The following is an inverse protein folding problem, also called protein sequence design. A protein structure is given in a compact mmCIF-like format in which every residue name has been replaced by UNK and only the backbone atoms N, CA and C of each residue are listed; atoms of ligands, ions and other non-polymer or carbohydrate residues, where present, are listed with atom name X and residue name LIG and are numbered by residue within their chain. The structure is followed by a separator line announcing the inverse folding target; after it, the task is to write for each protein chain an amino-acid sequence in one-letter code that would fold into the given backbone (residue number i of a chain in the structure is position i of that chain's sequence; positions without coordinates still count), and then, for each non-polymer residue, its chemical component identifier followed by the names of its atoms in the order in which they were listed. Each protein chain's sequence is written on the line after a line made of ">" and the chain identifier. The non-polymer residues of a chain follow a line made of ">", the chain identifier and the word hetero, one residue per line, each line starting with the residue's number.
data_IF_653571683610
#
_entry.id   IF_653571683610
#
_cell.length_a   1.000
_cell.length_b   1.000
_cell.length_c   1.000
_cell.angle_alpha   90.00
_cell.angle_beta   90.00
_cell.angle_gamma   90.00
#
_symmetry.space_group_name_H-M   'P 1'
#
loop_
_entity.id
_entity.type
_entity.pdbx_description
1 polymer ?
#
# COMPACT_ATOMS: atom_id res chain seq x y z
N UNK A 1 -18.53 -19.54 -5.25
CA UNK A 1 -18.58 -18.22 -4.40
C UNK A 1 -17.48 -17.51 -4.77
N UNK A 2 -17.58 -15.82 -4.93
CA UNK A 2 -16.63 -15.25 -5.83
C UNK A 2 -15.45 -14.43 -4.40
N UNK A 3 -14.51 -15.40 -4.28
CA UNK A 3 -13.08 -14.92 -3.14
C UNK A 3 -12.28 -13.49 -3.48
N UNK A 4 -12.78 -12.86 -4.58
CA UNK A 4 -11.89 -11.57 -4.73
C UNK A 4 -12.50 -10.47 -4.00
N UNK A 5 -11.47 -9.67 -3.02
CA UNK A 5 -11.62 -8.62 -2.74
C UNK A 5 -12.91 -7.24 -3.61
N UNK A 6 -13.09 -6.19 -2.46
CA UNK A 6 -14.05 -5.41 -3.76
C UNK A 6 -12.84 -4.59 -4.62
N UNK A 7 -11.82 -3.84 -3.24
CA UNK A 7 -10.96 -3.18 -4.63
C UNK A 7 -9.63 -3.35 -3.15
N UNK A 8 -8.37 -3.30 -3.94
CA UNK A 8 -7.51 -3.53 -3.28
C UNK A 8 -6.48 -1.83 -3.60
N UNK A 9 -6.22 -1.36 -2.07
CA UNK A 9 -5.28 -0.38 -2.66
C UNK A 9 -4.06 -0.47 -2.47
N UNK A 10 -2.78 0.05 -2.75
CA UNK A 10 -1.83 -0.47 -3.12
C UNK A 10 -0.96 1.17 -2.88
N UNK A 11 -0.13 1.08 -1.57
CA UNK A 11 1.02 2.31 -1.22
C UNK A 11 2.14 2.17 -1.23
N UNK A 12 3.31 2.62 -1.90
CA UNK A 12 4.69 2.71 -0.88
C UNK A 12 4.50 3.44 0.28
N UNK A 13 5.50 2.50 1.65
CA UNK A 13 5.74 3.88 2.88
C UNK A 13 6.33 5.42 2.27
N UNK A 14 5.89 6.15 3.57
CA UNK A 14 7.12 7.34 3.55
C UNK A 14 8.34 7.42 2.78
N UNK A 15 8.36 8.78 3.69
CA UNK A 15 10.20 9.51 3.21
C UNK A 15 10.72 8.40 4.24
N UNK A 16 11.93 7.45 4.13
CA UNK A 16 12.86 7.51 4.59
C UNK A 16 13.74 8.87 4.82
N UNK A 17 14.60 8.72 6.30
CA UNK A 17 15.37 9.82 6.49
C UNK A 17 16.88 9.61 4.91
N UNK A 18 16.93 11.16 4.85
CA UNK A 18 18.32 11.69 3.58
C UNK A 18 18.12 13.19 4.14
N UNK A 19 17.77 14.00 4.83
CA UNK A 19 18.09 15.39 5.07
C UNK A 19 18.72 15.04 6.67
N UNK A 20 19.91 15.54 7.14
CA UNK A 20 20.24 15.20 8.57
C UNK A 20 20.27 16.74 9.58
N UNK A 21 19.73 17.58 8.73
CA UNK A 21 19.41 18.93 9.22
C UNK A 21 17.58 18.80 9.94
N UNK A 22 16.86 17.81 9.11
CA UNK A 22 15.60 17.88 9.32
C UNK A 22 15.27 15.98 10.10
N UNK A 23 15.96 15.32 10.14
CA UNK A 23 16.16 13.84 10.10
C UNK A 23 16.45 13.62 11.89
N UNK A 24 16.04 13.02 12.65
CA UNK A 24 16.45 12.35 13.52
C UNK A 24 17.68 11.47 13.29
N UNK A 25 18.32 11.08 14.20
CA UNK A 25 19.38 9.94 13.78
C UNK A 25 19.25 9.16 13.05
N UNK A 26 19.62 9.03 11.63
CA UNK A 26 19.21 7.97 10.24
C UNK A 26 19.78 6.74 10.60
N UNK A 27 19.16 5.91 11.27
CA UNK A 27 19.20 4.60 11.36
C UNK A 27 19.07 3.76 10.03
N UNK A 28 18.53 4.57 9.11
CA UNK A 28 18.22 3.80 7.84
C UNK A 28 16.62 2.86 8.05
N UNK A 29 16.66 2.68 9.32
CA UNK A 29 15.24 1.31 9.08
C UNK A 29 13.82 2.44 9.21
N UNK A 30 13.33 3.48 9.91
CA UNK A 30 12.52 4.16 10.72
C UNK A 30 11.92 5.44 9.33
N UNK A 31 10.92 5.74 8.97
CA UNK A 31 10.49 6.93 8.58
C UNK A 31 11.23 8.01 8.97
N UNK A 32 11.49 9.19 7.81
CA UNK A 32 11.66 10.31 8.07
C UNK A 32 10.76 10.99 8.75
N UNK A 33 10.79 12.30 8.92
CA UNK A 33 9.98 13.60 10.22
C UNK A 33 8.94 13.64 8.66
N UNK A 34 9.12 13.78 7.79
CA UNK A 34 8.06 13.83 6.70
C UNK A 34 7.23 12.46 6.08
N UNK A 35 8.14 11.49 6.38
CA UNK A 35 7.54 10.24 6.43
C UNK A 35 5.98 9.83 7.49
N UNK A 36 6.56 10.32 8.40
CA UNK A 36 5.49 10.32 9.55
C UNK A 36 4.22 11.72 9.56
N UNK A 37 4.96 12.55 9.00
CA UNK A 37 3.64 13.62 8.56
C UNK A 37 3.02 13.23 7.61
N UNK A 38 3.16 12.34 6.41
CA UNK A 38 2.14 11.37 5.59
C UNK A 38 2.13 10.40 6.06
N UNK A 39 2.27 9.85 7.38
CA UNK A 39 1.27 8.81 7.33
C UNK A 39 0.38 9.33 8.49
N UNK A 40 0.52 10.39 9.41
CA UNK A 40 -0.52 11.08 9.92
C UNK A 40 -1.81 11.44 8.97
N UNK A 41 -1.18 12.24 7.74
CA UNK A 41 -2.04 12.99 6.92
C UNK A 41 -2.84 11.69 6.05
N UNK A 42 -2.77 10.51 6.39
CA UNK A 42 -2.98 8.97 5.11
C UNK A 42 -4.48 9.10 5.73
N UNK A 43 -4.78 8.74 7.17
CA UNK A 43 -5.72 8.62 7.20
C UNK A 43 -7.18 9.05 6.71
N UNK A 44 -7.33 10.84 6.71
CA UNK A 44 -8.36 11.55 6.53
C UNK A 44 -8.53 11.11 4.68
N UNK A 45 -7.34 11.37 4.04
CA UNK A 45 -7.89 11.03 2.96
C UNK A 45 -7.84 9.64 2.64
N UNK A 46 -7.62 8.56 2.81
CA UNK A 46 -8.16 7.14 2.44
C UNK A 46 -9.65 7.04 2.93
N UNK A 47 -10.20 7.75 3.81
CA UNK A 47 -11.33 7.42 4.34
C UNK A 47 -12.12 8.72 3.30
N UNK A 48 -11.68 9.47 2.45
CA UNK A 48 -12.27 10.64 1.95
C UNK A 48 -11.95 9.85 0.36
N UNK A 49 -11.22 9.40 0.06
CA UNK A 49 -11.56 8.46 -1.18
C UNK A 49 -11.45 7.52 -1.41
N UNK A 50 -11.47 6.30 -0.52
CA UNK A 50 -12.34 4.91 -0.68
C UNK A 50 -12.82 4.37 0.02
N UNK A 51 -13.17 4.91 1.58
CA UNK A 51 -13.78 4.29 3.09
C UNK A 51 -12.87 3.36 3.76
N UNK A 52 -13.12 3.15 5.01
CA UNK A 52 -12.09 2.32 5.79
C UNK A 52 -11.61 0.90 5.26
N UNK A 53 -10.71 0.88 4.93
CA UNK A 53 -9.55 -0.53 4.38
C UNK A 53 -10.26 -1.47 6.10
N UNK A 54 -10.86 -2.60 5.28
CA UNK A 54 -11.42 -3.79 6.08
C UNK A 54 -10.24 -4.72 6.60
N UNK A 55 -9.21 -4.51 5.73
CA UNK A 55 -7.82 -5.15 6.36
C UNK A 55 -6.70 -4.52 5.73
N UNK A 56 -5.86 -4.37 6.60
CA UNK A 56 -4.21 -3.61 6.31
C UNK A 56 -3.37 -4.80 6.39
N UNK A 57 -2.52 -4.34 5.28
CA UNK A 57 -1.32 -4.76 5.49
C UNK A 57 0.04 -4.49 5.13
N UNK A 58 1.01 -4.89 5.45
CA UNK A 58 2.39 -4.25 5.74
C UNK A 58 3.38 -5.22 5.20
N UNK A 59 4.35 -5.27 4.34
CA UNK A 59 5.94 -5.65 4.77
C UNK A 59 6.02 -6.40 6.03
N UNK A 60 6.54 -7.40 6.44
CA UNK A 60 7.63 -7.91 7.57
C UNK A 60 8.51 -6.59 7.82
N UNK A 61 8.68 -6.53 9.17
CA UNK A 61 9.78 -5.47 9.54
C UNK A 61 11.73 -6.20 9.22
N UNK A 62 12.28 -5.80 8.62
CA UNK A 62 13.64 -6.48 8.73
C UNK A 62 14.72 -5.75 9.20
N UNK A 63 15.90 -6.04 9.39
CA UNK A 63 17.25 -5.21 10.15
C UNK A 63 16.89 -3.56 8.86
N UNK A 64 16.74 -3.71 7.66
CA UNK A 64 16.98 -2.51 7.10
C UNK A 64 15.83 -1.58 6.94
N UNK A 65 13.98 -2.31 7.32
CA UNK A 65 13.16 -1.24 7.20
C UNK A 65 11.82 -2.06 8.08
N UNK A 66 11.47 -1.14 8.66
CA UNK A 66 9.77 -1.01 9.32
C UNK A 66 9.15 -0.03 8.64
N UNK A 67 9.19 0.41 8.01
CA UNK A 67 8.91 2.01 7.10
C UNK A 67 7.28 1.87 7.00
N UNK A 68 6.70 0.26 6.01
CA UNK A 68 6.02 -0.07 5.62
C UNK A 68 4.54 0.28 7.02
N UNK A 69 5.22 -0.69 7.77
CA UNK A 69 4.14 -0.67 9.34
C UNK A 69 3.94 0.87 9.88
N UNK A 70 4.87 1.19 9.88
CA UNK A 70 5.15 2.79 10.08
C UNK A 70 4.14 3.46 9.43
N UNK A 71 3.99 3.23 8.36
CA UNK A 71 3.56 4.36 7.33
C UNK A 71 1.55 4.12 7.67
N UNK A 72 1.26 2.96 7.91
CA UNK A 72 -0.17 2.59 8.23
C UNK A 72 -0.90 2.55 9.65
N UNK A 73 0.33 2.60 10.34
CA UNK A 73 0.06 2.75 12.06
C UNK A 73 -0.96 3.29 12.41
N UNK A 74 -0.83 4.94 12.13
CA UNK A 74 -1.90 6.09 12.35
C UNK A 74 -3.10 5.72 12.12
N UNK A 75 -3.19 4.89 10.91
CA UNK A 75 -4.90 4.65 10.37
C UNK A 75 -5.01 3.77 10.95
N UNK A 76 -4.45 2.50 11.27
CA UNK A 76 -4.96 1.40 11.84
C UNK A 76 -5.10 1.50 13.25
N UNK A 77 -4.54 2.34 13.98
CA UNK A 77 -5.04 3.10 15.36
C UNK A 77 -5.91 3.73 15.33
N UNK A 78 -6.66 4.90 14.34
CA UNK A 78 -7.98 5.13 14.11
C UNK A 78 -8.89 4.63 13.99
N UNK A 79 -8.60 3.31 12.93
CA UNK A 79 -9.45 1.98 12.68
C UNK A 79 -9.88 0.90 14.03
N UNK A 80 -9.21 1.21 14.72
CA UNK A 80 -8.87 -0.29 15.98
C UNK A 80 -8.69 -1.59 15.10
N UNK A 81 -7.78 -1.46 13.78
CA UNK A 81 -7.80 -2.72 13.37
C UNK A 81 -5.51 -2.91 13.06
N UNK A 82 -5.79 -4.31 13.26
CA UNK A 82 -4.65 -4.56 13.33
C UNK A 82 -3.83 -4.52 11.92
N UNK A 83 -2.38 -4.74 11.86
CA UNK A 83 -1.71 -4.70 10.51
C UNK A 83 -1.18 -6.06 10.88
N UNK A 84 -1.64 -6.89 9.40
CA UNK A 84 -0.93 -8.07 9.14
C UNK A 84 0.67 -7.82 8.39
N UNK A 85 1.49 -8.22 9.21
CA UNK A 85 2.92 -8.24 8.59
C UNK A 85 3.39 -9.48 8.28
N UNK A 86 3.30 -10.06 8.37
CA UNK A 86 3.42 -11.64 8.23
C UNK A 86 4.91 -12.13 6.79
N UNK A 87 4.23 -11.07 5.93
CA UNK A 87 5.01 -11.27 4.50
C UNK A 87 6.48 -10.58 4.28
N UNK A 88 7.69 -10.70 3.88
CA UNK A 88 8.42 -9.75 3.73
C UNK A 88 8.11 -9.61 2.31
N UNK A 89 9.36 -8.75 1.66
CA UNK A 89 8.59 -8.30 0.58
C UNK A 89 9.36 -8.80 -0.76
N UNK A 90 10.07 -9.69 -0.58
CA UNK A 90 10.17 -11.27 -1.82
C UNK A 90 9.03 -11.86 -2.01
N UNK A 91 7.99 -12.21 -0.56
CA UNK A 91 6.47 -12.78 -0.16
C UNK A 91 6.04 -12.49 -1.36
N UNK A 92 5.51 -11.59 -1.84
CA UNK A 92 4.44 -10.91 -2.11
C UNK A 92 3.28 -11.56 -3.01
N UNK A 93 3.66 -12.66 -3.73
CA UNK A 93 3.16 -13.78 -4.64
C UNK A 93 2.16 -14.71 -3.12
N UNK A 94 3.15 -14.94 -2.26
CA UNK A 94 2.44 -15.87 -1.43
C UNK A 94 0.74 -15.25 -0.60
N UNK A 95 1.50 -13.31 -0.21
CA UNK A 95 0.69 -12.47 0.13
C UNK A 95 -0.99 -12.36 -0.73
N UNK A 96 -0.88 -12.54 -2.23
CA UNK A 96 -1.83 -12.38 -3.30
C UNK A 96 -2.45 -13.47 -3.07
N UNK A 97 -1.62 -14.47 -3.27
CA UNK A 97 -2.17 -15.97 -3.31
C UNK A 97 -3.06 -16.23 -1.33
N UNK A 98 -2.84 -15.87 -0.48
CA UNK A 98 -3.46 -15.33 0.28
C UNK A 98 -5.05 -14.61 0.01
N UNK A 99 -4.81 -13.76 -0.30
CA UNK A 99 -5.79 -12.98 -0.37
C UNK A 99 -6.72 -13.78 -1.67
N UNK A 100 -6.74 -14.26 -2.28
CA UNK A 100 -7.36 -14.48 -2.84
C UNK A 100 -7.58 -16.11 -2.72
N UNK A 101 -7.20 -16.86 -2.09
CA UNK A 101 -7.08 -18.05 -1.21
C UNK A 101 -8.32 -18.24 -0.23
N UNK A 102 -8.25 -16.60 0.37
CA UNK A 102 -9.47 -16.71 1.68
C UNK A 102 -10.95 -15.56 1.43
N UNK A 103 -11.68 -16.84 1.98
CA UNK A 103 -13.11 -16.10 1.46
C UNK A 103 -13.27 -14.46 1.85
N UNK A 104 -12.75 -14.78 3.59
CA UNK A 104 -12.80 -13.22 4.35
C UNK A 104 -12.53 -11.92 3.91
N UNK A 105 -11.56 -12.22 2.72
CA UNK A 105 -11.56 -10.89 1.69
C UNK A 105 -12.26 -10.55 0.59
N UNK A 106 -12.79 -11.51 0.19
CA UNK A 106 -14.47 -11.83 -0.52
C UNK A 106 -15.37 -10.01 -0.35
N UNK A 107 -15.26 -9.21 -1.47
CA UNK A 107 -16.19 -8.04 -1.29
C UNK A 107 -15.04 -6.62 -0.87
N UNK A 108 -14.34 -7.16 0.02
CA UNK A 108 -13.44 -6.53 0.74
C UNK A 108 -12.75 -5.07 0.35
N UNK A 109 -12.46 -4.26 1.15
CA UNK A 109 -11.57 -3.55 1.02
C UNK A 109 -9.97 -3.72 1.58
N UNK A 110 -9.33 -3.41 0.46
CA UNK A 110 -7.52 -4.20 1.46
C UNK A 110 -7.11 -3.06 1.10
N UNK A 111 -6.03 -2.34 2.07
CA UNK A 111 -4.93 -1.50 2.13
C UNK A 111 -3.86 -2.65 2.27
N UNK A 112 -2.07 -2.31 1.40
CA UNK A 112 -1.35 -2.87 1.10
C UNK A 112 -0.40 -1.76 1.04
N UNK A 113 0.59 -1.75 2.22
CA UNK A 113 1.97 -0.89 2.38
C UNK A 113 3.22 -1.39 1.95
N UNK A 114 3.48 -1.14 0.73
CA UNK A 114 4.93 -1.96 0.33
C UNK A 114 6.35 -1.12 0.17
N UNK A 115 7.16 -1.55 -0.43
CA UNK A 115 8.35 -0.98 -1.23
C UNK A 115 8.01 -1.50 -2.42
N UNK A 116 8.60 0.45 -2.89
CA UNK A 116 8.69 0.12 -4.14
C UNK A 116 9.01 -0.35 -5.39
N UNK A 117 10.39 -1.13 -4.76
CA UNK A 117 10.76 -2.04 -5.42
C UNK A 117 10.33 -3.58 -5.66
N UNK A 118 8.83 -3.74 -5.00
CA UNK A 118 8.15 -5.06 -5.62
C UNK A 118 6.71 -4.70 -5.87
N UNK A 119 6.35 -3.32 -5.60
CA UNK A 119 4.69 -3.12 -6.41
C UNK A 119 4.40 -3.37 -7.29
N UNK A 120 5.35 -3.00 -8.56
CA UNK A 120 4.96 -3.47 -9.84
C UNK A 120 4.69 -5.35 -9.96
N UNK A 121 5.78 -5.86 -9.23
CA UNK A 121 5.54 -7.62 -9.28
C UNK A 121 4.03 -7.83 -8.03
N UNK A 122 3.98 -7.70 -7.22
CA UNK A 122 3.00 -7.48 -6.65
C UNK A 122 1.66 -6.84 -7.24
N UNK A 123 1.52 -6.09 -7.99
CA UNK A 123 0.39 -5.67 -8.69
C UNK A 123 0.25 -7.01 -9.83
N UNK A 124 0.77 -7.78 -10.47
CA UNK A 124 0.90 -8.24 -11.23
C UNK A 124 0.42 -9.89 -10.67
N UNK A 125 0.83 -9.86 -9.70
CA UNK A 125 0.25 -11.42 -8.92
C UNK A 125 -1.20 -11.05 -8.29
N UNK A 126 -1.00 -9.71 -8.16
CA UNK A 126 -3.05 -9.48 -7.63
C UNK A 126 -3.66 -9.68 -8.58
N UNK A 127 -3.20 -9.70 -10.05
CA UNK A 127 -4.16 -9.75 -11.57
C UNK A 127 -4.14 -8.13 -12.01
N UNK A 128 -3.28 -7.61 -11.70
CA UNK A 128 -3.68 -5.62 -12.28
C UNK A 128 -2.75 -5.89 -13.14
N UNK A 129 -2.74 -5.09 -14.23
CA UNK A 129 -1.77 -4.35 -14.76
C UNK A 129 -0.76 -3.05 -14.62
N UNK A 130 0.33 -3.14 -13.96
CA UNK A 130 0.96 -1.79 -13.48
C UNK A 130 1.00 -0.66 -13.91
N UNK A 131 0.98 0.49 -13.72
CA UNK A 131 0.79 1.88 -14.96
C UNK A 131 2.23 2.07 -15.44
N UNK A 132 3.22 1.03 -14.67
CA UNK A 132 4.72 1.10 -15.35
C UNK A 132 5.62 0.14 -14.93
N UNK A 133 6.37 -0.23 -15.40
CA UNK A 133 7.12 -1.23 -15.03
C UNK A 133 7.99 -1.51 -13.69
N UNK A 134 8.28 -0.36 -13.10
CA UNK A 134 9.22 0.59 -11.99
C UNK A 134 8.15 1.38 -11.21
N UNK A 135 8.38 1.70 -10.37
CA UNK A 135 7.77 2.62 -9.01
C UNK A 135 8.62 3.76 -9.01
N UNK A 136 8.47 4.97 -9.44
CA UNK A 136 9.35 6.52 -9.53
C UNK A 136 10.01 5.74 -7.91
N UNK A 137 11.86 6.09 -7.96
CA UNK A 137 11.95 5.79 -6.58
C UNK A 137 11.75 7.51 -5.67
N UNK A 138 11.88 8.76 -6.39
CA UNK A 138 11.16 9.27 -5.68
C UNK A 138 9.63 9.86 -5.21
N UNK A 139 8.83 9.12 -5.99
CA UNK A 139 7.70 9.42 -5.64
C UNK A 139 6.86 8.58 -4.62
N UNK A 140 6.26 9.34 -3.29
CA UNK A 140 6.09 8.59 -2.33
C UNK A 140 4.52 9.39 -1.90
N UNK A 141 4.18 9.68 -3.04
CA UNK A 141 2.45 10.58 -3.45
C UNK A 141 1.46 9.83 -4.34
N UNK A 142 1.83 8.43 -4.45
CA UNK A 142 0.86 7.98 -5.18
C UNK A 142 0.05 6.25 -4.49
N UNK A 143 -1.22 6.64 -4.97
CA UNK A 143 -1.82 5.06 -4.69
C UNK A 143 -2.20 4.45 -5.81
N UNK A 144 -2.08 3.09 -5.94
CA UNK A 144 -2.02 2.45 -6.69
C UNK A 144 -3.95 1.49 -7.01
N UNK A 145 -4.90 2.10 -7.28
CA UNK A 145 -5.88 1.43 -7.20
C UNK A 145 -6.48 0.05 -8.10
N UNK A 146 -6.78 -1.52 -7.48
CA UNK A 146 -7.19 -2.60 -8.17
C UNK A 146 -8.70 -2.65 -7.74
N UNK A 147 -9.47 -1.92 -8.55
CA UNK A 147 -10.91 -2.29 -8.40
C UNK A 147 -11.26 -3.94 -8.74
N UNK A 148 -11.95 -4.63 -8.44
CA UNK A 148 -12.75 -5.94 -9.12
C UNK A 148 -13.90 -5.90 -8.80
N UNK A 149 -14.26 -5.88 -10.59
CA UNK A 149 -15.58 -6.03 -10.93
C UNK A 149 -16.28 -6.92 -10.15
N UNK A 150 -17.49 -7.23 -9.64
CA UNK A 150 -18.57 -7.60 -9.13
C UNK A 150 -18.84 -8.94 -10.07
N UNK A 151 -18.16 -9.12 -11.10
CA UNK A 151 -18.96 -9.71 -12.12
C UNK A 151 -18.59 -11.78 -12.02
N UNK A 152 -19.61 -12.58 -12.15
CA UNK A 152 -19.20 -13.49 -11.53
C UNK A 152 -18.88 -14.27 -13.26
N UNK A 153 -18.04 -13.82 -13.64
CA UNK A 153 -17.23 -14.18 -15.19
C UNK A 153 -15.58 -14.20 -15.10
N UNK A 154 -15.48 -15.21 -15.66
CA UNK A 154 -14.01 -15.26 -16.16
C UNK A 154 -13.52 -14.24 -16.38
N UNK A 155 -12.44 -14.04 -15.65
CA UNK A 155 -11.97 -12.41 -15.91
C UNK A 155 -10.24 -13.15 -17.67
N UNK A 156 -10.71 -12.24 -18.47
CA UNK A 156 -10.44 -12.34 -19.43
C UNK A 156 -8.54 -11.26 -19.70
N UNK A 157 -7.87 -11.23 -19.41
CA UNK A 157 -6.52 -10.22 -18.60
C UNK A 157 -6.82 -9.73 -17.53
N UNK A 158 -5.41 -8.79 -17.77
CA UNK A 158 -5.17 -8.31 -16.19
C UNK A 158 -5.85 -6.70 -16.00
N UNK A 159 -6.28 -6.71 -14.53
CA UNK A 159 -7.03 -5.47 -14.14
C UNK A 159 -6.66 -3.77 -14.82
N UNK A 160 -7.08 -3.19 -15.36
CA UNK A 160 -6.59 -1.88 -15.37
C UNK A 160 -6.42 -1.64 -13.82
N UNK A 161 -5.32 -0.62 -13.81
CA UNK A 161 -4.50 -0.44 -12.54
C UNK A 161 -4.60 1.41 -12.41
N UNK A 162 -5.54 2.11 -11.56
CA UNK A 162 -6.07 3.61 -11.55
C UNK A 162 -4.52 4.14 -10.53
N UNK A 163 -3.74 4.83 -11.40
CA UNK A 163 -2.61 5.73 -10.53
C UNK A 163 -3.14 6.99 -10.11
N UNK A 164 -3.35 7.04 -8.72
CA UNK A 164 -3.73 8.51 -8.48
C UNK A 164 -3.01 9.08 -7.46
N UNK A 165 -2.99 10.68 -7.43
CA UNK A 165 -1.67 11.43 -6.97
C UNK A 165 -2.66 11.33 -4.95
N UNK A 166 -1.66 11.35 -4.30
CA UNK A 166 -1.82 11.71 -2.63
C UNK A 166 -1.59 13.28 -2.25
N UNK A 167 -2.36 13.65 -2.53
CA UNK A 167 -1.65 15.78 -2.62
C UNK A 167 -1.64 15.83 -0.90
N UNK A 168 -1.01 14.87 0.08
CA UNK A 168 -1.04 15.15 1.21
C UNK A 168 -0.35 16.14 1.82
N UNK A 169 0.82 16.64 1.13
CA UNK A 169 2.71 17.52 1.68
C UNK A 169 2.52 18.40 0.84
N UNK A 170 3.02 19.38 1.17
CA UNK A 170 3.74 20.46 0.25
C UNK A 170 5.05 19.85 -0.45
N UNK A 171 4.66 19.89 -1.77
CA UNK A 171 5.55 19.22 -3.06
C UNK A 171 4.90 17.87 -3.19
N UNK A 172 4.31 17.46 -3.18
CA UNK A 172 3.02 16.49 -3.59
C UNK A 172 2.88 16.60 -4.90
N UNK A 173 2.81 16.27 -5.93
CA UNK A 173 2.42 16.38 -7.63
C UNK A 173 0.82 15.71 -7.40
N UNK A 174 0.40 16.98 -8.86
CA UNK A 174 -0.73 15.86 -9.43
C UNK A 174 -1.13 15.28 -10.54
N UNK A 175 0.32 15.32 -10.97
CA UNK A 175 0.71 14.34 -12.22
C UNK A 175 1.00 12.85 -12.21
#
# INVERSE_FOLDING_TARGET
>A
MNSTPKQIILIRHGEKPGDPALDSEADGITLSTKGFERAGALAPFLWASFGDPDFLFATQASKHSCRPIQTITPLATALGRNINCDYADEAYAALAARIFGDVQYAGKLVLICWHHGKIPELTNALGGAPPSLKWPPAAFDRVWQLPYPDTAGARTGALPVRNLPRMLLYGDSAA
#
